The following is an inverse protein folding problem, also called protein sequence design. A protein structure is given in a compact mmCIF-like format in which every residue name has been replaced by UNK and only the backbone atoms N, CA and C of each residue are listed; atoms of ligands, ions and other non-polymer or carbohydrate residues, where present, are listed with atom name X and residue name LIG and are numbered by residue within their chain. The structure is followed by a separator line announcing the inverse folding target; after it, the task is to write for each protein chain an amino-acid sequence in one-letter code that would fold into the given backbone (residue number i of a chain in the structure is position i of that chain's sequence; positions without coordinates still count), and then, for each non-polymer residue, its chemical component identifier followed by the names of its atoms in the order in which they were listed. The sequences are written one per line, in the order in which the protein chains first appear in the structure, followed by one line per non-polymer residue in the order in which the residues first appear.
data_IF_583964961177
#
_entry.id   IF_583964961177
#
_cell.length_a   1.000
_cell.length_b   1.000
_cell.length_c   1.000
_cell.angle_alpha   90.00
_cell.angle_beta   90.00
_cell.angle_gamma   90.00
#
_symmetry.space_group_name_H-M   'P 1'
#
loop_
_entity.id
_entity.type
_entity.pdbx_description
1 polymer ?
#
# COMPACT_ATOMS: atom_id res chain seq x y z
N UNK A 1 12.82 -13.74 -12.06
CA UNK A 1 12.02 -13.51 -13.78
C UNK A 1 12.40 -12.61 -13.88
N UNK A 2 13.43 -11.82 -15.25
CA UNK A 2 13.63 -10.68 -15.95
C UNK A 2 12.01 -9.77 -15.86
N UNK A 3 11.97 -9.09 -16.05
CA UNK A 3 11.16 -7.59 -16.63
C UNK A 3 10.71 -7.74 -17.62
N UNK A 4 11.57 -8.37 -18.77
CA UNK A 4 11.07 -8.40 -20.01
C UNK A 4 10.04 -9.43 -20.56
N UNK A 5 9.99 -10.09 -19.37
CA UNK A 5 9.45 -11.52 -19.74
C UNK A 5 7.61 -11.55 -18.97
N UNK A 6 7.55 -9.93 -18.43
CA UNK A 6 6.70 -9.89 -17.37
C UNK A 6 5.44 -8.95 -18.00
N UNK A 7 6.31 -7.76 -18.90
CA UNK A 7 5.40 -6.81 -19.65
C UNK A 7 5.44 -6.82 -20.69
N UNK A 8 3.73 -6.70 -21.54
CA UNK A 8 3.78 -6.92 -22.96
C UNK A 8 4.88 -6.17 -23.80
N UNK A 9 5.27 -6.64 -25.27
CA UNK A 9 6.26 -6.36 -26.22
C UNK A 9 6.19 -4.69 -26.51
N UNK A 10 4.81 -4.51 -26.71
CA UNK A 10 4.62 -2.87 -26.77
C UNK A 10 5.28 -2.26 -25.63
N UNK A 11 5.01 -2.39 -24.72
CA UNK A 11 5.28 -1.36 -23.27
C UNK A 11 7.32 -1.81 -23.17
N UNK A 12 7.91 -3.07 -23.65
CA UNK A 12 9.28 -3.43 -23.76
C UNK A 12 9.71 -2.33 -24.68
N UNK A 13 8.97 -2.27 -25.84
CA UNK A 13 10.17 -1.47 -27.03
C UNK A 13 10.51 -0.08 -26.43
N UNK A 14 9.61 0.45 -25.46
CA UNK A 14 9.74 1.52 -24.77
C UNK A 14 10.77 1.96 -23.55
N UNK A 15 11.37 1.42 -23.34
CA UNK A 15 11.98 1.02 -21.73
C UNK A 15 13.37 0.49 -22.16
N UNK A 16 14.48 1.03 -21.31
CA UNK A 16 15.72 0.97 -21.76
C UNK A 16 15.89 -0.50 -21.08
N UNK A 17 16.57 -1.07 -21.98
CA UNK A 17 17.38 -2.30 -22.43
C UNK A 17 18.03 -3.01 -20.39
N UNK A 18 18.59 -1.88 -19.70
CA UNK A 18 18.71 -1.58 -18.71
C UNK A 18 18.13 -2.25 -17.81
N UNK A 19 16.57 -1.71 -17.93
CA UNK A 19 15.32 -1.93 -17.17
C UNK A 19 15.08 -3.06 -17.15
N UNK A 20 14.65 -3.71 -18.57
CA UNK A 20 14.04 -4.61 -18.76
C UNK A 20 15.16 -6.13 -18.76
N UNK A 21 15.90 -5.94 -18.20
CA UNK A 21 16.99 -6.97 -18.04
C UNK A 21 17.27 -7.14 -16.21
N UNK A 22 16.75 -6.25 -15.32
CA UNK A 22 16.57 -6.60 -14.07
C UNK A 22 15.76 -7.71 -13.84
N UNK A 23 16.05 -8.46 -12.96
CA UNK A 23 15.31 -9.52 -12.14
C UNK A 23 15.22 -9.03 -10.78
N UNK A 24 13.73 -8.37 -10.52
CA UNK A 24 13.22 -7.68 -9.39
C UNK A 24 12.82 -8.68 -8.69
N UNK A 25 13.57 -8.87 -7.61
CA UNK A 25 13.00 -9.31 -6.36
C UNK A 25 11.98 -8.94 -4.89
N UNK A 26 11.08 -9.32 -5.23
CA UNK A 26 9.90 -8.73 -4.73
C UNK A 26 10.41 -9.59 -2.92
N UNK A 27 11.36 -8.81 -2.02
CA UNK A 27 11.34 -9.24 -1.01
C UNK A 27 9.70 -9.07 0.15
N UNK A 28 9.10 -10.11 0.70
CA UNK A 28 8.01 -9.90 1.60
C UNK A 28 8.84 -8.40 2.98
N UNK A 29 7.85 -7.56 2.59
CA UNK A 29 8.22 -6.60 3.58
C UNK A 29 7.28 -6.94 5.30
N UNK A 30 8.70 -6.60 6.08
CA UNK A 30 8.56 -7.14 7.30
C UNK A 30 7.51 -6.22 8.06
N UNK A 31 6.14 -5.72 7.49
CA UNK A 31 5.27 -4.59 7.87
C UNK A 31 5.29 -5.31 9.87
N UNK A 32 4.98 -6.73 9.98
CA UNK A 32 5.32 -7.21 11.53
C UNK A 32 6.36 -6.81 12.41
N UNK A 33 7.26 -6.52 11.36
CA UNK A 33 8.71 -5.80 12.11
C UNK A 33 9.22 -4.53 11.47
N UNK A 34 8.30 -3.68 11.99
CA UNK A 34 8.66 -2.12 11.04
C UNK A 34 9.75 -1.52 11.13
N UNK A 35 10.54 -1.55 10.00
CA UNK A 35 11.85 -0.85 10.25
C UNK A 35 11.77 0.43 10.83
N UNK A 36 10.68 1.17 10.36
CA UNK A 36 10.28 2.89 11.14
C UNK A 36 9.90 2.95 12.56
N UNK A 37 9.61 1.83 12.86
CA UNK A 37 9.28 1.40 14.38
C UNK A 37 10.33 2.19 15.53
N UNK A 38 9.90 2.88 16.51
CA UNK A 38 10.58 3.61 17.47
C UNK A 38 11.46 2.80 18.03
N UNK A 39 11.28 1.24 18.55
CA UNK A 39 12.12 -0.02 18.63
C UNK A 39 13.07 -0.46 17.84
N UNK A 40 13.39 0.28 16.90
CA UNK A 40 14.08 -0.70 15.79
C UNK A 40 14.93 0.67 14.89
N UNK A 41 14.60 1.99 14.83
CA UNK A 41 14.79 2.90 14.45
C UNK A 41 15.28 4.51 15.04
N UNK A 42 16.34 4.41 15.34
CA UNK A 42 16.84 5.46 16.30
C UNK A 42 17.29 7.12 15.62
N UNK A 43 16.14 7.01 14.42
CA UNK A 43 15.95 8.24 13.46
C UNK A 43 15.42 9.00 14.01
N UNK A 44 15.16 10.78 13.31
CA UNK A 44 13.80 11.54 13.34
C UNK A 44 12.58 11.05 12.87
N UNK A 45 12.43 10.96 12.05
CA UNK A 45 11.27 9.84 11.65
C UNK A 45 10.97 8.56 11.66
N UNK A 46 10.12 7.83 12.73
CA UNK A 46 9.63 6.97 13.21
C UNK A 46 8.10 7.12 13.01
N UNK A 47 7.51 5.92 12.96
CA UNK A 47 5.61 5.29 13.05
C UNK A 47 5.39 4.80 14.45
N UNK A 48 4.12 5.30 14.71
CA UNK A 48 3.80 4.39 15.89
C UNK A 48 3.77 3.02 15.04
N UNK A 49 3.79 1.95 16.16
CA UNK A 49 4.10 0.42 16.13
C UNK A 49 3.07 -0.23 15.55
N UNK A 50 1.33 0.51 15.93
CA UNK A 50 0.28 -0.01 15.56
C UNK A 50 -0.44 0.45 14.41
N UNK A 51 0.05 1.52 13.86
CA UNK A 51 -0.14 2.55 12.47
C UNK A 51 0.52 2.64 11.33
N UNK A 52 1.99 2.49 12.04
CA UNK A 52 2.75 2.56 10.78
C UNK A 52 2.74 3.25 9.65
N UNK A 53 3.14 3.06 8.43
CA UNK A 53 3.08 3.86 7.33
C UNK A 53 1.41 3.41 6.86
N UNK A 54 0.68 2.82 7.33
CA UNK A 54 -0.68 2.52 7.43
C UNK A 54 -1.77 3.65 7.52
N UNK A 55 -1.74 4.77 7.62
CA UNK A 55 -2.30 5.92 7.75
C UNK A 55 -2.41 6.64 6.53
N UNK A 56 -1.65 5.89 5.76
CA UNK A 56 -2.60 6.77 3.75
C UNK A 56 -3.60 5.61 3.49
N UNK A 57 -4.63 6.68 3.03
CA UNK A 57 -5.76 5.70 2.44
C UNK A 57 -5.18 6.04 0.91
N UNK A 58 -5.25 4.80 0.18
CA UNK A 58 -5.10 4.92 -1.06
C UNK A 58 -6.48 4.71 -1.95
N UNK A 59 -6.68 5.46 -2.79
CA UNK A 59 -7.50 5.31 -4.25
C UNK A 59 -7.26 3.96 -4.79
N UNK A 60 -8.32 3.49 -4.72
CA UNK A 60 -8.38 1.99 -5.66
C UNK A 60 -9.20 1.86 -6.91
N UNK A 61 -8.87 1.99 -7.84
CA UNK A 61 -9.58 1.69 -9.46
C UNK A 61 -10.32 0.40 -9.39
N UNK A 62 -11.51 0.64 -9.95
CA UNK A 62 -12.42 -0.39 -10.66
C UNK A 62 -12.00 -1.51 -10.29
N UNK A 63 -11.10 -1.89 -11.44
CA UNK A 63 -10.25 -2.98 -12.19
C UNK A 63 -9.70 -3.81 -11.30
N UNK A 64 -9.28 -3.05 -10.36
CA UNK A 64 -8.33 -3.61 -8.61
C UNK A 64 -9.35 -3.92 -7.85
N UNK A 65 -10.48 -2.97 -7.80
CA UNK A 65 -11.59 -3.80 -6.76
C UNK A 65 -12.36 -4.74 -7.23
N UNK A 66 -12.44 -4.95 -8.43
CA UNK A 66 -12.77 -6.35 -8.92
C UNK A 66 -12.26 -7.30 -8.69
N UNK A 67 -10.40 -7.37 -9.15
CA UNK A 67 -9.75 -8.20 -8.54
C UNK A 67 -9.78 -8.73 -7.31
N UNK A 68 -10.07 -8.11 -6.19
CA UNK A 68 -10.15 -7.64 -5.10
C UNK A 68 -11.16 -8.41 -4.36
N UNK A 69 -12.02 -8.31 -5.38
CA UNK A 69 -13.60 -8.95 -4.89
C UNK A 69 -13.29 -10.44 -5.42
N UNK A 70 -12.96 -10.98 -6.63
CA UNK A 70 -12.64 -11.61 -6.82
C UNK A 70 -11.96 -13.17 -6.70
N UNK A 71 -10.88 -12.31 -5.46
CA UNK A 71 -10.11 -13.36 -4.39
C UNK A 71 -10.49 -13.55 -3.73
N UNK A 72 -10.83 -14.90 -3.36
CA UNK A 72 -11.64 -15.47 -2.10
C UNK A 72 -10.51 -16.17 -1.06
N UNK A 73 -8.94 -16.15 -0.96
CA UNK A 73 -7.77 -15.91 -0.16
C UNK A 73 -8.05 -15.31 1.10
N UNK A 74 -8.14 -16.16 2.10
CA UNK A 74 -7.97 -15.84 3.27
C UNK A 74 -7.43 -14.82 3.76
N UNK A 75 -6.03 -14.23 3.37
CA UNK A 75 -5.20 -13.32 3.30
C UNK A 75 -5.75 -12.30 2.87
N UNK A 76 -6.60 -11.79 1.83
CA UNK A 76 -7.53 -11.08 1.52
C UNK A 76 -9.20 -10.95 2.26
N UNK A 77 -8.90 -11.30 2.86
CA UNK A 77 -10.68 -11.76 3.65
C UNK A 77 -10.70 -10.31 4.36
N UNK A 78 -10.34 -9.41 5.26
CA UNK A 78 -10.12 -8.48 5.98
C UNK A 78 -10.17 -7.11 4.44
N UNK A 79 -9.87 -6.89 3.79
CA UNK A 79 -9.43 -6.32 3.16
C UNK A 79 -10.73 -6.68 2.12
N UNK A 80 -11.31 -7.52 1.86
CA UNK A 80 -12.58 -7.50 0.78
C UNK A 80 -13.63 -7.37 1.65
N UNK A 81 -14.01 -7.56 2.71
CA UNK A 81 -14.66 -7.10 3.60
C UNK A 81 -14.95 -5.47 3.62
N UNK A 82 -14.07 -4.80 3.86
CA UNK A 82 -13.98 -3.46 4.60
C UNK A 82 -14.27 -2.83 2.64
N UNK A 83 -13.85 -3.58 1.16
CA UNK A 83 -14.64 -2.68 0.12
C UNK A 83 -15.58 -3.25 0.33
N UNK A 84 -16.49 -4.53 0.15
CA UNK A 84 -17.79 -4.49 0.06
C UNK A 84 -18.41 -3.65 1.32
N UNK A 85 -18.54 -3.32 2.64
CA UNK A 85 -19.32 -2.61 3.30
C UNK A 85 -18.93 -1.08 2.70
N UNK A 86 -17.88 -0.74 2.10
CA UNK A 86 -17.41 0.61 1.73
C UNK A 86 -19.02 0.84 0.16
N UNK A 87 -19.06 -0.33 -0.41
CA UNK A 87 -19.71 -0.17 -2.10
C UNK A 87 -21.17 -0.55 -1.04
N UNK A 88 -21.59 -1.08 -0.44
CA UNK A 88 -22.98 -1.11 0.32
C UNK A 88 -23.26 -0.04 1.09
N UNK A 89 -22.41 0.61 1.47
CA UNK A 89 -23.26 2.15 2.03
C UNK A 89 -22.37 3.32 1.52
N UNK A 90 -21.74 2.93 0.06
CA UNK A 90 -21.87 4.07 -0.98
C UNK A 90 -20.92 4.85 -0.47
N UNK A 91 -19.78 4.05 0.17
CA UNK A 91 -19.06 5.64 1.22
C UNK A 91 -17.64 5.83 0.04
N UNK A 92 -17.71 6.84 -0.61
CA UNK A 92 -16.71 7.14 -1.76
C UNK A 92 -16.65 6.07 -2.63
N UNK A 93 -17.91 5.34 -2.94
CA UNK A 93 -17.31 4.41 -4.25
C UNK A 93 -17.90 4.79 -5.03
N UNK A 94 -17.52 5.21 -6.16
CA UNK A 94 -17.73 5.55 -7.43
C UNK A 94 -17.17 4.60 -8.89
N UNK A 95 -17.82 4.59 -9.86
CA UNK A 95 -17.87 3.81 -10.79
C UNK A 95 -16.76 3.41 -11.47
N UNK A 96 -15.65 4.21 -11.06
CA UNK A 96 -14.57 4.28 -11.61
C UNK A 96 -13.51 4.22 -10.47
N UNK A 97 -14.06 3.69 -8.99
CA UNK A 97 -12.88 3.68 -7.68
C UNK A 97 -13.62 3.71 -6.72
N UNK A 98 -12.83 3.11 -5.83
CA UNK A 98 -13.09 3.87 -3.97
C UNK A 98 -11.98 4.80 -3.91
N UNK A 99 -12.55 5.56 -3.40
CA UNK A 99 -11.42 7.04 -3.05
C UNK A 99 -11.45 7.17 -1.51
N UNK A 100 -10.35 8.20 -1.16
CA UNK A 100 -10.44 8.35 0.54
C UNK A 100 -11.32 9.31 0.57
N UNK A 101 -11.44 9.54 2.25
CA UNK A 101 -13.10 10.64 2.22
C UNK A 101 -11.97 12.16 2.34
N UNK A 102 -13.17 12.97 1.48
CA UNK A 102 -12.78 14.28 1.26
C UNK A 102 -11.63 15.41 2.55
N UNK A 103 -12.29 14.89 3.22
CA UNK A 103 -12.14 15.04 4.55
C UNK A 103 -10.07 14.85 5.01
N UNK A 104 -10.64 13.24 5.01
CA UNK A 104 -9.19 12.59 4.86
C UNK A 104 -7.92 13.41 4.00
N UNK A 105 -8.48 13.27 2.82
CA UNK A 105 -7.29 14.21 1.65
C UNK A 105 -7.07 14.78 2.17
N UNK A 106 -8.37 16.28 2.64
CA UNK A 106 -7.76 17.93 3.45
C UNK A 106 -6.90 17.51 4.38
N UNK A 107 -7.03 17.41 5.14
CA UNK A 107 -6.08 16.76 6.15
C UNK A 107 -4.47 16.32 5.90
N UNK A 108 -4.85 15.30 5.44
CA UNK A 108 -3.21 14.59 4.85
C UNK A 108 -2.54 15.24 3.82
N UNK A 109 -2.99 16.14 3.32
CA UNK A 109 -2.75 17.69 2.36
C UNK A 109 -1.79 18.22 2.98
N UNK A 110 -2.57 18.99 3.92
CA UNK A 110 -1.92 19.84 5.13
C UNK A 110 -1.05 19.52 6.15
N UNK A 111 -0.77 18.18 6.50
CA UNK A 111 -0.15 17.75 7.88
C UNK A 111 0.38 16.54 7.72
N UNK A 112 0.67 15.91 6.57
CA UNK A 112 1.56 14.47 6.32
C UNK A 112 2.66 14.83 7.03
N UNK A 113 3.25 16.01 7.01
CA UNK A 113 4.62 16.00 7.17
C UNK A 113 4.95 15.99 8.62
N UNK A 114 4.33 16.45 9.54
CA UNK A 114 4.19 16.01 11.24
C UNK A 114 3.57 14.65 10.92
N UNK A 115 2.26 14.35 10.71
CA UNK A 115 1.06 13.46 11.63
C UNK A 115 1.06 12.01 10.61
N UNK A 116 2.05 11.71 9.50
CA UNK A 116 1.95 10.56 8.75
C UNK A 116 2.10 9.49 9.65
N UNK A 117 1.78 8.83 9.52
CA UNK A 117 2.38 7.27 10.81
C UNK A 117 2.07 7.31 12.14
N UNK A 118 1.20 8.47 12.63
CA UNK A 118 1.15 9.11 14.09
C UNK A 118 -0.62 8.99 14.45
N UNK A 119 -1.06 9.56 13.48
CA UNK A 119 -2.63 9.67 13.37
C UNK A 119 -3.61 8.75 13.36
N UNK A 120 -4.28 8.08 14.46
CA UNK A 120 -5.25 6.66 14.19
C UNK A 120 -6.25 7.04 13.61
N UNK A 121 -6.90 8.24 13.69
CA UNK A 121 -8.29 8.90 12.83
C UNK A 121 -7.78 8.65 10.82
N UNK A 122 -6.23 8.28 10.83
CA UNK A 122 -5.83 8.22 9.70
C UNK A 122 -5.89 6.73 8.86
N UNK A 123 -6.10 5.94 10.25
CA UNK A 123 -5.78 4.14 9.58
C UNK A 123 -6.38 4.02 8.64
N UNK A 124 -5.53 3.78 7.54
CA UNK A 124 -5.82 2.77 6.31
C UNK A 124 -7.35 1.79 6.70
N UNK A 125 -8.91 1.93 6.42
CA UNK A 125 -9.54 1.11 6.38
C UNK A 125 -9.33 -0.40 5.99
N UNK A 126 -8.21 -0.72 5.09
CA UNK A 126 -7.90 -1.98 4.69
C UNK A 126 -7.04 -2.71 5.45
N UNK A 127 -6.23 -1.86 6.64
CA UNK A 127 -5.27 -2.56 7.49
C UNK A 127 -6.43 -3.53 8.83
N UNK A 128 -5.74 -4.52 8.61
CA UNK A 128 -5.80 -5.79 9.25
C UNK A 128 -5.40 -5.41 10.59
N UNK A 129 -5.90 -5.00 11.87
CA UNK A 129 -5.11 -4.86 13.13
C UNK A 129 -4.72 -6.57 13.60
N UNK A 130 -5.32 -7.59 13.36
CA UNK A 130 -5.30 -8.84 14.20
C UNK A 130 -3.38 -9.05 13.91
N UNK A 131 -3.34 -9.01 12.50
CA UNK A 131 -2.24 -9.77 11.48
C UNK A 131 -1.33 -7.98 11.63
N UNK A 132 -1.20 -7.24 12.19
CA UNK A 132 -0.44 -6.04 11.95
C UNK A 132 -0.36 -5.56 10.61
N UNK A 133 -0.93 -6.02 9.44
CA UNK A 133 -0.06 -5.67 8.17
C UNK A 133 -1.31 -5.56 7.45
N UNK A 134 -1.20 -4.93 5.89
CA UNK A 134 -2.47 -4.97 5.13
C UNK A 134 -3.34 -6.14 4.61
N UNK A 135 -4.52 -5.49 4.71
CA UNK A 135 -5.28 -6.57 4.07
C UNK A 135 -5.77 -6.65 2.65
N UNK A 136 -4.82 -5.90 2.23
CA UNK A 136 -5.10 -5.84 0.55
C UNK A 136 -3.46 -6.04 -0.43
N UNK A 137 -2.65 -6.42 0.68
CA UNK A 137 -1.13 -6.88 0.48
C UNK A 137 -1.14 -6.69 -1.20
N UNK A 138 -1.48 -7.94 -1.30
CA UNK A 138 -1.08 -7.99 -3.58
C UNK A 138 -1.35 -6.87 -4.35
N UNK A 139 -2.59 -6.57 -4.01
CA UNK A 139 -3.74 -5.25 -4.55
C UNK A 139 -3.21 -3.61 -4.29
N UNK A 140 -1.64 -3.50 -3.67
CA UNK A 140 -1.08 -2.19 -3.55
C UNK A 140 -0.94 -1.42 -4.62
N UNK A 141 -1.48 -0.49 -4.63
CA UNK A 141 -1.01 0.93 -5.61
C UNK A 141 0.12 1.06 -5.50
N UNK A 142 0.76 1.58 -6.14
CA UNK A 142 2.23 2.36 -6.73
C UNK A 142 2.74 3.11 -5.39
N UNK A 143 1.97 3.81 -4.50
CA UNK A 143 2.47 4.52 -3.51
C UNK A 143 2.88 3.90 -1.97
N UNK A 144 1.82 2.55 -2.07
CA UNK A 144 1.38 2.09 -1.09
C UNK A 144 3.34 0.38 -0.95
N UNK A 145 3.27 0.41 -2.31
CA UNK A 145 4.80 -0.31 -2.79
C UNK A 145 5.74 0.36 -2.79
N UNK A 146 5.88 1.57 -3.56
CA UNK A 146 7.26 2.71 -3.53
C UNK A 146 7.10 3.49 -2.46
N UNK A 147 6.51 3.43 -1.36
CA UNK A 147 6.56 4.18 -0.18
C UNK A 147 7.92 3.69 0.46
N UNK A 148 8.86 4.43 0.80
CA UNK A 148 10.07 4.04 1.27
C UNK A 148 10.33 3.88 2.84
N UNK A 149 10.26 2.67 3.07
CA UNK A 149 10.16 1.67 4.35
C UNK A 149 12.02 2.36 4.15
N UNK A 150 12.41 2.40 5.03
CA UNK A 150 14.00 1.94 4.76
C UNK A 150 14.02 0.76 5.02
N UNK A 151 14.17 -0.33 4.05
CA UNK A 151 14.15 -1.53 4.18
C UNK A 151 15.62 -2.28 4.64
N UNK A 152 15.36 -3.10 5.26
CA UNK A 152 16.84 -4.18 5.59
C UNK A 152 17.69 -3.91 4.36
N UNK A 153 17.25 -3.89 2.97
CA UNK A 153 18.13 -3.89 1.82
C UNK A 153 19.01 -2.59 1.72
N UNK A 154 18.80 -1.53 2.37
CA UNK A 154 20.02 -0.29 2.11
C UNK A 154 19.55 0.55 1.34
N UNK A 155 20.50 0.78 0.47
CA UNK A 155 20.58 1.30 -0.90
C UNK A 155 20.25 0.66 -2.03
N UNK A 156 20.10 -0.38 -1.64
CA UNK A 156 19.16 -1.48 -2.77
C UNK A 156 17.71 -1.19 -2.99
N UNK A 157 17.01 -1.01 -1.52
CA UNK A 157 15.82 -1.11 -1.77
C UNK A 157 15.46 0.66 -1.65
N UNK A 158 16.28 1.44 -2.49
CA UNK A 158 15.52 2.83 -2.65
C UNK A 158 15.34 2.41 -4.02
#
# INVERSE_FOLDING_TARGET
MKIRHQISELYGAWLPSSLLDLDPRETKATCEACAMAPSRHRGKTTYREDLKCCTYQPWLPNYVIGAILSDERESNRVGREAILKKISRREYALPIGIFPPVRYQVDFNRRAKGDFGWREDWLCPYFNREAGNCGLWRYRGSVCTSYYCKSDQRAAGK
#
